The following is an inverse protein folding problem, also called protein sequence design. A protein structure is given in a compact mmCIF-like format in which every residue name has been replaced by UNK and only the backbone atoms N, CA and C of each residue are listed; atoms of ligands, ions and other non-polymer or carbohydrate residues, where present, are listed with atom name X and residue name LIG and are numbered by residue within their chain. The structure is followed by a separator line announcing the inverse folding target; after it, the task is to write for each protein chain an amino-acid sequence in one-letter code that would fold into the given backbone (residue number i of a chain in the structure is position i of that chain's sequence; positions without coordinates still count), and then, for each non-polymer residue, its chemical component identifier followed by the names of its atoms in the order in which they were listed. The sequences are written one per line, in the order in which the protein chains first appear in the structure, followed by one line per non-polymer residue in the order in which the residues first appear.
data_IF_509733590142
#
_entry.id   IF_509733590142
#
_cell.length_a   1.000
_cell.length_b   1.000
_cell.length_c   1.000
_cell.angle_alpha   90.00
_cell.angle_beta   90.00
_cell.angle_gamma   90.00
#
_symmetry.space_group_name_H-M   'P 1'
#
loop_
_entity.id
_entity.type
_entity.pdbx_description
1 polymer ?
#
# COMPACT_ATOMS: atom_id res chain seq x y z
N UNK A 1 25.04 28.04 -18.65
CA UNK A 1 26.00 27.59 -19.38
C UNK A 1 26.71 26.39 -19.11
N UNK A 2 28.19 26.33 -17.66
CA UNK A 2 28.36 25.32 -17.21
C UNK A 2 27.67 24.13 -17.08
N UNK A 3 26.44 24.65 -15.91
CA UNK A 3 25.43 23.14 -15.40
C UNK A 3 25.06 22.40 -16.76
N UNK A 4 24.37 23.58 -17.25
CA UNK A 4 23.97 22.72 -18.58
C UNK A 4 24.71 21.34 -19.38
N UNK A 5 25.84 22.03 -20.19
CA UNK A 5 27.16 21.40 -20.24
C UNK A 5 27.03 20.03 -19.52
N UNK A 6 27.62 20.11 -18.36
CA UNK A 6 27.91 19.26 -17.78
C UNK A 6 26.67 18.15 -17.36
N UNK A 7 25.37 18.95 -17.41
CA UNK A 7 24.27 17.46 -17.49
C UNK A 7 23.63 17.28 -19.03
N UNK A 8 24.72 17.88 -19.79
CA UNK A 8 24.54 16.92 -21.32
C UNK A 8 25.84 15.49 -21.69
N UNK A 9 26.32 16.14 -20.72
CA UNK A 9 27.44 14.94 -20.86
C UNK A 9 27.41 13.88 -20.15
N UNK A 10 26.41 13.69 -19.18
CA UNK A 10 26.26 12.66 -17.98
C UNK A 10 25.03 12.03 -18.68
N UNK A 11 25.61 10.36 -19.07
CA UNK A 11 24.63 9.59 -19.19
C UNK A 11 23.99 9.10 -18.11
N UNK A 12 22.74 9.51 -17.99
CA UNK A 12 21.62 9.64 -16.58
C UNK A 12 21.51 8.00 -16.49
N UNK A 13 21.20 7.32 -17.82
CA UNK A 13 20.94 5.94 -17.83
C UNK A 13 21.71 5.62 -17.64
N UNK A 14 22.86 5.45 -18.29
CA UNK A 14 24.24 4.81 -17.35
C UNK A 14 24.43 4.50 -15.93
N UNK A 15 24.05 6.16 -15.63
CA UNK A 15 24.64 6.43 -14.12
C UNK A 15 23.43 5.42 -13.21
N UNK A 16 22.35 5.63 -13.60
CA UNK A 16 21.50 5.06 -12.90
C UNK A 16 21.59 3.33 -13.10
N UNK A 17 22.08 2.84 -13.69
CA UNK A 17 22.67 1.45 -13.89
C UNK A 17 23.41 1.24 -12.55
N UNK A 18 24.46 2.05 -13.02
CA UNK A 18 26.15 1.33 -12.32
C UNK A 18 25.55 2.16 -10.64
N UNK A 19 24.21 3.18 -10.76
CA UNK A 19 24.12 3.42 -9.14
C UNK A 19 23.38 1.85 -8.42
N UNK A 20 22.56 1.31 -9.50
CA UNK A 20 21.75 0.28 -9.17
C UNK A 20 22.55 -0.98 -8.69
N UNK A 21 23.56 -0.93 -9.58
CA UNK A 21 24.57 -2.32 -9.48
C UNK A 21 25.31 -2.38 -8.03
N UNK A 22 26.46 -1.06 -8.16
CA UNK A 22 26.91 -0.56 -6.94
C UNK A 22 26.01 -1.04 -5.83
N UNK A 23 24.77 -0.38 -5.16
CA UNK A 23 24.31 -0.53 -4.44
C UNK A 23 23.48 -2.04 -4.24
N UNK A 24 23.13 -2.90 -5.16
CA UNK A 24 23.02 -3.85 -5.01
C UNK A 24 23.77 -5.04 -4.37
N UNK A 25 25.55 -4.72 -5.02
CA UNK A 25 26.56 -4.97 -4.65
C UNK A 25 26.82 -4.90 -3.08
N UNK A 26 26.69 -4.00 -2.76
CA UNK A 26 26.89 -3.21 -1.51
C UNK A 26 25.92 -3.59 -0.59
N UNK A 27 24.88 -4.05 -0.95
CA UNK A 27 23.74 -5.06 0.33
C UNK A 27 23.71 -6.13 0.19
N UNK A 28 24.41 -6.88 -0.77
CA UNK A 28 24.61 -8.30 -0.99
C UNK A 28 26.15 -8.24 -0.08
N UNK A 29 27.31 -7.57 -0.48
CA UNK A 29 28.25 -7.73 0.68
C UNK A 29 27.60 -7.32 2.15
N UNK A 30 26.95 -6.48 2.50
CA UNK A 30 26.73 -6.64 4.04
C UNK A 30 25.59 -7.44 4.61
N UNK A 31 24.41 -8.19 3.17
CA UNK A 31 23.98 -9.65 4.30
C UNK A 31 24.94 -10.57 4.25
N UNK A 32 25.83 -10.93 3.48
CA UNK A 32 26.99 -12.10 3.02
C UNK A 32 27.86 -11.90 4.77
N UNK A 33 28.27 -11.09 4.74
CA UNK A 33 29.41 -10.58 5.89
C UNK A 33 28.03 -10.74 7.13
N UNK A 34 27.02 -10.61 7.66
CA UNK A 34 26.00 -10.50 8.66
C UNK A 34 25.72 -11.95 8.74
N UNK A 35 25.26 -12.63 7.68
CA UNK A 35 24.37 -14.14 7.40
C UNK A 35 25.06 -15.37 6.65
N UNK A 36 26.11 -14.74 5.67
CA UNK A 36 27.02 -15.58 5.13
C UNK A 36 26.99 -16.90 5.22
N UNK A 37 27.47 -17.51 6.15
CA UNK A 37 27.77 -19.15 6.85
C UNK A 37 27.13 -19.40 8.12
N UNK A 38 26.52 -18.54 8.36
CA UNK A 38 25.91 -18.67 9.78
C UNK A 38 24.42 -19.15 9.61
N UNK A 39 24.55 -20.47 10.19
CA UNK A 39 23.27 -20.97 10.16
C UNK A 39 22.16 -19.98 11.61
N UNK A 40 21.07 -19.33 11.17
CA UNK A 40 20.10 -18.76 11.16
C UNK A 40 19.51 -19.83 12.61
N UNK A 41 19.31 -18.70 13.84
CA UNK A 41 18.46 -18.90 14.89
C UNK A 41 16.89 -19.25 14.22
N UNK A 42 16.86 -20.57 15.42
CA UNK A 42 15.31 -20.76 14.93
C UNK A 42 14.43 -20.04 15.35
N UNK A 43 13.41 -20.01 15.76
CA UNK A 43 12.42 -19.43 16.93
C UNK A 43 11.08 -19.79 16.82
N UNK A 44 10.40 -20.72 17.59
CA UNK A 44 8.76 -20.91 17.62
C UNK A 44 8.57 -19.56 17.93
N UNK A 45 6.89 -19.58 17.95
CA UNK A 45 5.91 -18.90 17.97
C UNK A 45 5.58 -18.50 19.48
N UNK A 46 6.06 -19.40 20.38
CA UNK A 46 6.08 -19.05 21.71
C UNK A 46 7.45 -18.04 22.32
N UNK A 47 8.49 -18.74 21.28
CA UNK A 47 9.60 -17.95 21.74
C UNK A 47 9.82 -16.69 21.39
N UNK A 48 9.20 -16.23 20.40
CA UNK A 48 9.18 -14.68 20.12
C UNK A 48 9.16 -13.41 21.13
N UNK A 49 7.55 -13.47 22.03
CA UNK A 49 7.63 -12.69 23.31
C UNK A 49 8.52 -12.85 24.20
N UNK A 50 8.76 -13.78 24.95
CA UNK A 50 9.70 -14.10 25.78
C UNK A 50 11.53 -13.78 25.43
N UNK A 51 11.51 -13.72 24.19
CA UNK A 51 12.97 -13.68 23.56
C UNK A 51 13.04 -12.66 22.38
N UNK A 52 12.19 -11.58 22.09
CA UNK A 52 12.26 -10.55 21.48
C UNK A 52 13.46 -9.67 20.86
N UNK A 53 14.03 -9.25 21.85
CA UNK A 53 15.47 -8.84 21.54
C UNK A 53 16.63 -9.80 20.61
N UNK A 54 16.70 -10.85 21.17
CA UNK A 54 17.56 -12.20 20.58
C UNK A 54 16.47 -12.26 19.33
N UNK A 55 15.75 -12.29 18.89
CA UNK A 55 14.10 -12.38 17.46
C UNK A 55 14.83 -11.11 16.83
N UNK A 56 14.48 -10.01 17.26
CA UNK A 56 14.43 -9.03 16.76
C UNK A 56 16.18 -8.62 15.95
N UNK A 57 17.32 -9.14 16.53
CA UNK A 57 18.31 -9.01 16.34
C UNK A 57 19.12 -10.01 15.10
N UNK A 58 18.36 -11.38 14.74
CA UNK A 58 18.16 -11.97 14.13
C UNK A 58 17.09 -11.95 12.62
N UNK A 59 15.99 -11.23 12.75
CA UNK A 59 15.07 -11.07 12.06
C UNK A 59 14.37 -9.87 12.26
N UNK A 60 15.42 -8.70 11.63
CA UNK A 60 14.88 -7.43 11.93
C UNK A 60 13.92 -6.48 11.19
N UNK A 61 13.52 -7.29 10.45
CA UNK A 61 11.97 -7.19 9.69
C UNK A 61 11.28 -8.05 9.99
N UNK A 62 9.97 -7.86 10.61
CA UNK A 62 8.82 -8.21 10.49
C UNK A 62 7.70 -8.17 9.69
N UNK A 63 7.22 -8.49 9.22
CA UNK A 63 5.75 -8.87 8.24
C UNK A 63 4.40 -9.31 9.21
N UNK A 64 3.55 -8.29 9.24
CA UNK A 64 2.10 -8.24 10.24
C UNK A 64 0.87 -7.78 9.51
N UNK A 65 -0.09 -8.06 10.06
CA UNK A 65 -1.14 -7.50 9.71
C UNK A 65 -1.54 -6.03 11.07
N UNK A 66 -2.16 -4.92 10.85
CA UNK A 66 -2.18 -4.03 11.40
C UNK A 66 -2.61 -4.08 12.64
N UNK A 67 -3.44 -5.85 12.98
CA UNK A 67 -4.26 -5.64 13.73
C UNK A 67 -2.78 -6.51 14.61
N UNK A 68 -2.25 -7.28 14.37
CA UNK A 68 -0.98 -7.74 15.04
C UNK A 68 0.15 -8.10 15.39
N UNK A 69 0.49 -6.53 14.94
CA UNK A 69 1.63 -5.61 15.31
C UNK A 69 2.02 -5.68 16.14
N UNK A 70 1.21 -5.01 17.41
CA UNK A 70 1.85 -4.92 18.79
C UNK A 70 1.39 -6.26 19.88
N UNK A 71 0.86 -7.36 18.75
CA UNK A 71 0.75 -8.99 19.56
C UNK A 71 2.35 -9.46 19.34
N UNK A 72 3.11 -9.26 18.41
CA UNK A 72 4.08 -10.00 18.02
C UNK A 72 5.40 -9.68 18.84
N UNK A 73 5.50 -8.71 19.71
CA UNK A 73 6.53 -8.46 20.38
C UNK A 73 6.32 -8.59 22.45
N UNK A 74 7.26 -8.38 22.73
CA UNK A 74 7.00 -8.00 24.37
C UNK A 74 6.46 -6.41 24.24
N UNK A 75 5.96 -6.50 25.34
CA UNK A 75 4.76 -4.77 25.64
C UNK A 75 6.45 -3.89 26.02
N UNK A 76 7.25 -4.10 25.90
CA UNK A 76 8.54 -3.09 26.59
C UNK A 76 9.09 -3.02 25.38
N UNK A 77 9.39 -3.57 24.59
CA UNK A 77 9.66 -3.38 22.77
C UNK A 77 9.02 -2.26 21.82
N UNK A 78 9.36 -1.48 21.12
CA UNK A 78 9.19 -0.49 20.53
C UNK A 78 9.94 -1.18 18.52
N UNK A 79 9.28 -1.20 17.88
CA UNK A 79 10.45 -1.25 16.37
C UNK A 79 10.77 0.18 16.39
N UNK A 80 12.00 0.65 15.50
CA UNK A 80 12.74 2.09 15.05
C UNK A 80 12.05 2.42 13.99
N UNK A 81 10.94 1.28 13.23
CA UNK A 81 10.02 1.66 11.98
C UNK A 81 8.57 0.72 12.24
N UNK A 82 7.15 1.58 11.90
CA UNK A 82 6.56 1.02 10.98
C UNK A 82 6.42 1.56 9.85
N UNK A 83 6.40 0.27 9.07
CA UNK A 83 5.69 0.71 7.24
C UNK A 83 4.57 0.23 7.24
N UNK A 84 3.78 0.82 7.05
CA UNK A 84 1.97 0.69 6.52
C UNK A 84 1.97 0.53 5.41
N UNK A 85 1.58 -0.39 4.58
CA UNK A 85 1.19 -0.46 3.12
C UNK A 85 -0.63 -0.50 3.07
N UNK A 86 -1.16 -0.13 1.95
CA UNK A 86 -2.47 0.13 1.39
C UNK A 86 -3.67 1.34 2.77
N UNK A 87 -2.81 1.90 3.55
CA UNK A 87 -2.98 2.08 4.56
C UNK A 87 -4.46 3.17 4.32
N UNK A 88 -5.23 3.71 3.10
CA UNK A 88 -6.38 4.23 2.52
C UNK A 88 -7.68 3.27 3.67
N UNK A 89 -7.42 1.69 3.27
CA UNK A 89 -8.04 0.75 3.75
C UNK A 89 -7.56 0.83 5.11
N UNK A 90 -7.36 0.73 5.62
CA UNK A 90 -7.05 0.86 7.38
C UNK A 90 -7.93 1.63 7.80
N UNK A 91 -8.90 0.94 8.92
CA UNK A 91 -9.35 1.61 9.66
C UNK A 91 -9.05 2.38 11.05
N UNK A 92 -8.97 3.69 11.72
CA UNK A 92 -8.23 4.49 12.24
C UNK A 92 -7.89 3.63 13.53
N UNK A 93 -8.40 2.77 14.33
CA UNK A 93 -8.09 2.29 15.51
C UNK A 93 -7.19 1.20 15.49
N UNK A 94 -6.97 0.42 14.51
CA UNK A 94 -5.99 -0.51 13.99
C UNK A 94 -4.73 -0.11 13.32
N UNK A 95 -4.81 1.51 12.82
CA UNK A 95 -3.58 2.03 12.38
C UNK A 95 -2.87 2.79 13.57
N UNK A 96 -3.73 3.59 14.35
CA UNK A 96 -3.73 3.98 15.53
C UNK A 96 -2.56 2.56 16.98
N UNK A 97 -2.95 1.68 16.84
CA UNK A 97 -2.96 0.32 17.35
C UNK A 97 -1.12 0.06 16.53
N UNK A 98 -1.30 0.13 15.71
CA UNK A 98 0.13 -0.21 14.50
C UNK A 98 1.56 0.98 15.10
N UNK A 99 0.76 1.98 15.03
CA UNK A 99 1.48 3.33 15.11
C UNK A 99 1.94 3.34 16.68
N UNK A 100 1.24 3.15 17.13
CA UNK A 100 2.17 2.40 18.70
C UNK A 100 2.88 1.62 18.95
N UNK A 101 3.26 0.62 17.82
CA UNK A 101 4.12 -0.30 17.85
C UNK A 101 5.67 0.41 17.78
N UNK A 102 5.65 1.42 16.97
CA UNK A 102 7.08 1.97 16.67
C UNK A 102 7.37 3.19 16.75
N UNK A 103 8.97 3.79 16.65
CA UNK A 103 8.81 5.15 17.06
C UNK A 103 8.94 6.38 16.12
N UNK A 104 8.94 5.43 14.49
CA UNK A 104 8.75 6.25 13.60
C UNK A 104 8.31 5.29 12.22
N UNK A 105 7.03 6.28 11.53
CA UNK A 105 6.06 5.43 10.77
C UNK A 105 6.69 5.89 9.16
N UNK A 106 6.49 5.24 8.54
CA UNK A 106 5.81 5.58 7.13
C UNK A 106 4.67 4.50 6.85
N UNK A 107 3.63 5.80 6.00
CA UNK A 107 2.68 5.73 5.74
C UNK A 107 2.16 5.63 4.49
N UNK A 108 1.73 4.97 3.83
CA UNK A 108 1.77 4.35 2.32
C UNK A 108 0.50 4.08 1.93
N UNK A 109 -0.16 4.62 1.08
CA UNK A 109 -1.33 4.51 0.51
C UNK A 109 -2.20 5.34 -0.63
N UNK A 110 -3.35 5.07 -0.35
CA UNK A 110 -3.69 6.07 -2.02
C UNK A 110 -5.54 6.51 -1.82
N UNK A 111 -5.34 7.95 -1.45
CA UNK A 111 -6.51 8.04 -1.35
C UNK A 111 -7.95 8.13 -2.51
N UNK A 112 -6.99 7.93 -3.69
CA UNK A 112 -8.08 7.80 -4.42
C UNK A 112 -9.09 6.30 -4.71
N UNK A 113 -8.11 5.68 -3.86
CA UNK A 113 -8.85 4.01 -3.92
C UNK A 113 -9.52 4.05 -3.09
N UNK A 114 -10.69 2.83 -3.20
CA UNK A 114 -11.51 2.44 -2.28
C UNK A 114 -11.34 2.80 -1.09
N UNK A 115 -11.78 3.36 0.50
CA UNK A 115 -11.28 3.55 1.62
C UNK A 115 -12.02 2.53 1.94
N UNK A 116 -11.57 2.52 3.85
CA UNK A 116 -11.91 1.46 4.73
C UNK A 116 -13.65 2.39 4.72
N UNK A 117 -14.32 0.85 4.67
CA UNK A 117 -15.98 0.64 4.44
C UNK A 117 -16.74 0.51 5.74
N UNK A 118 -17.32 1.45 6.51
CA UNK A 118 -17.52 1.19 8.04
C UNK A 118 -19.06 0.74 7.78
N UNK A 119 -19.20 -0.55 8.09
CA UNK A 119 -20.58 -1.00 8.14
C UNK A 119 -21.58 -0.04 9.13
N UNK A 120 -23.38 -0.72 8.84
CA UNK A 120 -24.67 0.22 9.55
C UNK A 120 -23.81 0.14 10.80
N UNK A 121 -23.75 -0.96 11.38
CA UNK A 121 -23.76 -1.58 13.04
C UNK A 121 -22.64 -0.69 13.55
N UNK A 122 -21.37 -1.08 12.56
CA UNK A 122 -20.07 0.07 13.53
C UNK A 122 -20.23 1.54 13.39
N UNK A 123 -21.05 2.19 12.31
CA UNK A 123 -21.48 3.65 12.21
C UNK A 123 -22.17 4.08 13.28
N UNK A 124 -22.70 2.91 14.33
CA UNK A 124 -23.46 3.99 14.72
C UNK A 124 -22.82 3.53 16.21
N UNK A 125 -22.11 2.54 16.24
CA UNK A 125 -21.44 2.32 17.93
C UNK A 125 -20.27 3.77 17.45
N UNK A 126 -19.29 4.29 16.41
CA UNK A 126 -18.43 5.01 16.19
C UNK A 126 -19.21 6.26 16.26
N UNK A 127 -20.47 6.91 16.34
CA UNK A 127 -20.91 8.03 15.85
C UNK A 127 -21.73 8.05 17.61
N UNK A 128 -21.88 7.15 18.34
CA UNK A 128 -21.74 7.62 20.12
C UNK A 128 -20.42 7.55 20.39
N UNK A 129 -19.01 6.89 19.99
CA UNK A 129 -18.08 7.37 21.06
C UNK A 129 -17.57 9.01 20.51
N UNK A 130 -18.04 8.99 19.32
CA UNK A 130 -18.06 10.30 18.63
C UNK A 130 -18.25 11.88 19.56
N UNK A 131 -19.64 11.63 20.03
CA UNK A 131 -20.82 12.44 20.69
C UNK A 131 -20.12 12.36 22.00
N UNK A 132 -20.04 11.16 22.65
CA UNK A 132 -19.62 10.91 23.94
C UNK A 132 -18.30 11.59 24.33
N UNK A 133 -17.15 11.47 23.29
CA UNK A 133 -16.69 11.61 23.98
C UNK A 133 -15.41 13.04 23.38
N UNK A 134 -16.57 13.87 22.67
CA UNK A 134 -16.43 14.85 21.63
C UNK A 134 -15.13 14.87 20.88
N UNK A 135 -14.94 14.00 20.07
CA UNK A 135 -13.77 13.18 19.08
C UNK A 135 -13.55 14.15 18.14
N UNK A 136 -12.73 14.65 18.29
CA UNK A 136 -12.29 15.73 16.58
C UNK A 136 -12.41 15.22 15.67
N UNK A 137 -13.18 16.05 14.76
CA UNK A 137 -13.30 15.33 13.24
C UNK A 137 -12.04 14.30 12.44
N UNK A 138 -10.82 15.07 12.23
CA UNK A 138 -10.07 14.32 11.89
C UNK A 138 -9.33 13.01 12.65
N UNK A 139 -9.89 12.54 13.76
CA UNK A 139 -10.17 11.21 14.06
C UNK A 139 -11.73 10.85 14.20
N UNK A 140 -12.31 10.92 13.18
CA UNK A 140 -13.70 10.74 12.95
C UNK A 140 -13.67 9.39 11.80
N UNK A 141 -13.72 7.90 11.96
CA UNK A 141 -13.54 6.97 11.63
C UNK A 141 -14.77 6.13 11.21
N UNK A 142 -15.97 7.33 11.17
CA UNK A 142 -16.69 7.18 9.49
C UNK A 142 -16.75 7.84 8.26
N UNK A 143 -15.96 8.73 8.53
CA UNK A 143 -15.42 9.30 7.44
C UNK A 143 -14.32 9.59 6.90
N UNK A 144 -13.03 8.99 7.75
CA UNK A 144 -11.70 9.08 7.70
C UNK A 144 -11.18 7.70 7.37
N UNK A 145 -10.61 7.34 6.66
CA UNK A 145 -9.54 6.30 6.84
C UNK A 145 -8.91 6.68 7.48
N UNK A 146 -7.11 5.80 7.82
CA UNK A 146 -6.24 6.30 8.91
C UNK A 146 -5.12 6.94 7.94
N UNK A 147 -5.01 6.68 6.15
CA UNK A 147 -4.40 7.53 5.87
C UNK A 147 -4.70 8.83 5.52
N UNK A 148 -5.98 9.38 5.44
CA UNK A 148 -6.56 10.56 5.70
C UNK A 148 -6.65 10.71 7.00
N UNK A 149 -6.68 10.45 7.91
CA UNK A 149 -6.44 11.23 9.22
C UNK A 149 -5.21 11.23 9.50
N UNK A 150 -4.34 10.57 8.91
CA UNK A 150 -2.78 10.76 9.25
C UNK A 150 -2.45 12.47 8.57
N UNK A 151 -2.84 12.37 7.11
CA UNK A 151 -2.62 13.67 6.44
C UNK A 151 -3.09 14.76 7.31
N UNK A 152 -4.45 14.40 7.64
CA UNK A 152 -5.00 15.93 8.06
C UNK A 152 -4.77 16.02 9.63
N UNK A 153 -3.70 15.10 10.38
CA UNK A 153 -3.28 15.84 11.79
C UNK A 153 -1.82 15.76 11.50
N UNK A 154 -1.20 15.28 10.65
CA UNK A 154 0.82 15.31 10.46
C UNK A 154 0.92 16.02 9.25
N UNK A 155 0.34 17.66 9.45
CA UNK A 155 0.75 18.48 8.87
C UNK A 155 2.09 18.63 8.50
N UNK A 156 2.84 18.59 8.99
CA UNK A 156 4.26 19.17 8.77
C UNK A 156 5.27 17.95 8.29
N UNK A 157 4.61 16.37 8.22
CA UNK A 157 5.22 15.60 7.79
C UNK A 157 5.70 15.51 6.29
N UNK A 158 6.39 15.05 5.84
CA UNK A 158 6.91 14.99 4.43
C UNK A 158 5.82 14.30 3.55
N UNK A 159 4.87 14.67 2.38
CA UNK A 159 4.61 13.68 1.86
C UNK A 159 5.12 13.61 0.03
N UNK A 160 4.80 12.40 -0.03
CA UNK A 160 5.59 12.61 -1.80
C UNK A 160 4.76 11.23 -2.36
N UNK A 161 4.53 11.47 -3.49
CA UNK A 161 3.68 11.26 -4.50
C UNK A 161 4.24 10.57 -5.45
N UNK A 162 4.44 9.29 -5.26
CA UNK A 162 4.70 7.78 -6.11
C UNK A 162 3.99 7.93 -7.91
N UNK A 163 4.36 8.45 -8.73
CA UNK A 163 3.88 9.06 -10.16
C UNK A 163 4.13 7.60 -11.22
N UNK A 164 5.14 6.99 -10.66
CA UNK A 164 5.67 6.17 -11.84
C UNK A 164 4.39 4.89 -11.48
N UNK A 165 3.71 4.88 -12.52
CA UNK A 165 3.44 3.42 -12.89
C UNK A 165 3.44 2.22 -14.03
N UNK A 166 3.60 1.01 -13.67
CA UNK A 166 4.23 0.01 -14.24
C UNK A 166 3.64 -1.59 -14.35
N UNK A 167 2.39 -1.49 -14.20
CA UNK A 167 1.54 -2.74 -13.66
C UNK A 167 0.29 -2.63 -14.86
N UNK A 168 -0.57 -1.49 -15.20
CA UNK A 168 -1.23 -1.69 -16.35
C UNK A 168 -0.97 -1.20 -17.21
N UNK A 169 -1.62 -1.67 -18.49
CA UNK A 169 -1.27 -1.48 -20.06
C UNK A 169 -1.76 -0.02 -20.01
N UNK A 170 -1.16 0.86 -20.94
CA UNK A 170 -1.10 1.78 -20.69
C UNK A 170 -2.79 2.75 -21.35
N UNK A 171 -3.65 2.15 -21.97
CA UNK A 171 -4.97 2.34 -21.82
C UNK A 171 -5.79 2.07 -21.12
N UNK A 172 -5.51 1.26 -20.50
CA UNK A 172 -6.41 0.95 -19.28
C UNK A 172 -6.01 2.24 -18.05
N UNK A 173 -4.45 2.35 -17.46
CA UNK A 173 -4.72 3.68 -16.39
C UNK A 173 -4.83 4.85 -17.16
N UNK A 174 -4.74 5.16 -18.46
CA UNK A 174 -4.99 6.77 -18.92
C UNK A 174 -6.22 6.68 -18.35
N UNK A 175 -7.53 6.33 -18.28
CA UNK A 175 -8.49 6.46 -17.97
C UNK A 175 -8.63 7.04 -16.54
N UNK A 176 -7.99 6.34 -15.14
CA UNK A 176 -7.35 6.21 -14.27
C UNK A 176 -6.80 7.81 -13.99
N UNK A 177 -5.67 7.96 -14.83
CA UNK A 177 -4.75 9.20 -15.06
C UNK A 177 -5.44 10.50 -15.38
N UNK A 178 -5.97 9.93 -15.69
CA UNK A 178 -6.97 11.87 -16.42
C UNK A 178 -8.05 12.10 -14.88
N UNK A 179 -8.94 10.55 -15.23
CA UNK A 179 -10.00 11.14 -13.80
C UNK A 179 -9.66 11.02 -12.16
N UNK A 180 -8.64 10.87 -12.42
CA UNK A 180 -8.40 10.96 -10.82
C UNK A 180 -7.29 11.17 -9.88
N UNK A 181 -6.13 11.12 -10.90
CA UNK A 181 -4.68 11.82 -10.77
C UNK A 181 -4.32 13.04 -11.92
N UNK A 182 -5.25 13.93 -12.11
CA UNK A 182 -5.33 15.01 -13.13
C UNK A 182 -4.00 14.78 -13.94
N UNK A 183 -3.66 13.68 -14.89
CA UNK A 183 -2.80 13.10 -15.86
C UNK A 183 -1.02 13.14 -15.31
N UNK A 184 -1.01 13.29 -13.81
CA UNK A 184 -0.10 13.64 -13.15
C UNK A 184 0.88 11.79 -13.47
N UNK A 185 0.20 10.91 -13.20
CA UNK A 185 1.22 9.59 -13.03
C UNK A 185 1.99 9.68 -14.29
N UNK A 186 2.82 8.97 -14.25
CA UNK A 186 3.86 8.31 -14.98
C UNK A 186 3.99 7.19 -15.55
N UNK A 187 3.65 6.97 -16.71
CA UNK A 187 3.06 5.62 -17.14
C UNK A 187 4.15 4.96 -18.05
N UNK A 188 4.78 3.76 -17.35
CA UNK A 188 5.99 3.32 -17.58
C UNK A 188 6.09 1.77 -18.16
N UNK A 189 4.84 1.26 -18.42
CA UNK A 189 4.09 0.08 -19.03
C UNK A 189 4.03 0.24 -20.73
N UNK A 190 4.31 -0.50 -21.66
CA UNK A 190 4.38 -0.50 -22.68
C UNK A 190 3.15 -0.92 -23.59
N UNK A 191 2.74 -0.14 -24.60
CA UNK A 191 1.66 -0.71 -25.32
C UNK A 191 2.15 -1.36 -26.83
N UNK A 192 2.32 -2.57 -26.87
CA UNK A 192 2.64 -3.22 -27.96
C UNK A 192 1.95 -3.84 -29.47
N UNK A 193 0.68 -2.67 -29.32
CA UNK A 193 -0.35 -2.30 -30.04
C UNK A 193 -1.66 -3.21 -30.25
N UNK A 194 -1.24 -3.69 -28.90
CA UNK A 194 -2.52 -5.00 -28.45
C UNK A 194 -3.80 -4.43 -28.98
N UNK A 195 -4.35 -4.88 -29.53
CA UNK A 195 -6.22 -4.43 -29.89
C UNK A 195 -7.12 -5.03 -28.96
N UNK A 196 -8.17 -3.73 -28.40
CA UNK A 196 -8.91 -4.94 -27.74
C UNK A 196 -9.02 -4.74 -26.33
N UNK A 197 -7.95 -3.44 -26.23
CA UNK A 197 -7.43 -4.10 -24.64
C UNK A 197 -8.18 -3.62 -23.45
N UNK A 198 -9.18 -2.65 -23.89
CA UNK A 198 -10.91 -2.35 -23.49
C UNK A 198 -11.86 -2.40 -23.86
N UNK A 199 -12.68 -3.45 -23.83
CA UNK A 199 -14.21 -3.79 -24.73
C UNK A 199 -15.41 -3.04 -23.56
N UNK A 200 -16.74 -2.73 -24.12
CA UNK A 200 -17.76 -2.39 -23.49
C UNK A 200 -18.68 -3.55 -23.85
N UNK A 201 -19.11 -4.40 -23.05
CA UNK A 201 -20.41 -4.93 -23.28
C UNK A 201 -21.46 -4.71 -22.39
N UNK A 202 -22.64 -4.84 -23.02
CA UNK A 202 -23.83 -4.09 -22.24
C UNK A 202 -24.92 -5.24 -22.47
N UNK A 203 -25.47 -5.37 -21.20
CA UNK A 203 -26.38 -6.56 -20.80
C UNK A 203 -27.57 -5.71 -21.26
N UNK A 204 -28.76 -6.90 -21.36
CA UNK A 204 -30.53 -6.44 -21.48
C UNK A 204 -30.24 -5.82 -20.50
N UNK A 205 -31.65 -4.42 -20.04
CA UNK A 205 -31.72 -3.87 -19.16
C UNK A 205 -32.75 -4.35 -18.15
N UNK A 206 -32.80 -4.07 -17.33
CA UNK A 206 -33.34 -4.49 -16.25
C UNK A 206 -32.57 -5.10 -14.54
N UNK A 207 -33.40 -5.53 -13.85
CA UNK A 207 -32.69 -6.42 -12.41
C UNK A 207 -32.53 -7.47 -12.34
N UNK A 208 -31.21 -8.07 -12.66
CA UNK A 208 -31.07 -9.47 -12.56
C UNK A 208 -30.34 -9.70 -11.77
N UNK A 209 -30.04 -8.82 -10.71
CA UNK A 209 -29.13 -9.32 -9.43
C UNK A 209 -29.94 -10.08 -8.75
N UNK A 210 -29.14 -10.72 -8.13
CA UNK A 210 -29.65 -11.85 -6.65
C UNK A 210 -28.44 -11.81 -5.55
N UNK A 211 -28.93 -11.14 -4.37
CA UNK A 211 -27.90 -11.42 -3.44
C UNK A 211 -26.75 -10.55 -3.80
N UNK A 212 -25.11 -11.35 -4.06
CA UNK A 212 -24.00 -10.64 -3.74
C UNK A 212 -23.63 -11.06 -6.14
N UNK A 213 -24.59 -11.15 -6.57
CA UNK A 213 -23.98 -11.70 -7.74
C UNK A 213 -25.74 -11.57 -9.04
N UNK A 214 -25.12 -10.97 -10.23
CA UNK A 214 -26.11 -10.63 -11.52
C UNK A 214 -25.63 -11.85 -12.51
N UNK A 215 -26.86 -12.59 -12.25
CA UNK A 215 -26.98 -13.84 -12.99
C UNK A 215 -26.48 -14.08 -14.68
N UNK A 216 -27.27 -12.21 -15.08
CA UNK A 216 -27.44 -12.03 -16.06
C UNK A 216 -25.88 -11.63 -16.97
N UNK A 217 -25.05 -10.80 -16.03
CA UNK A 217 -23.77 -10.58 -16.21
C UNK A 217 -23.11 -11.79 -16.61
N UNK A 218 -23.36 -12.64 -15.64
CA UNK A 218 -22.53 -14.13 -15.37
C UNK A 218 -22.65 -15.11 -16.79
N UNK A 219 -23.70 -15.08 -17.53
CA UNK A 219 -24.32 -15.77 -18.44
C UNK A 219 -23.49 -14.82 -19.64
N UNK A 220 -23.74 -13.57 -19.78
CA UNK A 220 -23.16 -12.89 -21.06
C UNK A 220 -21.57 -13.48 -20.51
N UNK A 221 -20.86 -13.19 -19.79
CA UNK A 221 -19.44 -13.47 -19.72
C UNK A 221 -19.33 -15.01 -19.82
N UNK A 222 -20.06 -15.91 -19.79
CA UNK A 222 -19.47 -17.15 -19.97
C UNK A 222 -20.24 -17.48 -21.46
N UNK A 223 -21.02 -16.81 -21.88
CA UNK A 223 -21.59 -16.92 -23.01
C UNK A 223 -20.91 -16.48 -24.39
N UNK A 224 -20.86 -15.29 -23.99
CA UNK A 224 -20.35 -14.20 -25.79
C UNK A 224 -18.98 -13.81 -24.92
N UNK A 225 -18.12 -13.73 -23.90
CA UNK A 225 -16.82 -13.02 -23.55
C UNK A 225 -16.13 -14.27 -23.69
N UNK A 226 -16.31 -14.74 -22.79
CA UNK A 226 -15.05 -16.04 -22.98
C UNK A 226 -14.98 -16.99 -23.75
N UNK A 227 -15.73 -16.99 -24.82
CA UNK A 227 -15.07 -17.81 -26.25
C UNK A 227 -14.54 -16.80 -27.17
N UNK A 228 -14.32 -15.67 -27.04
CA UNK A 228 -13.54 -14.85 -27.69
C UNK A 228 -12.09 -15.02 -27.08
N UNK A 229 -11.86 -15.47 -26.17
CA UNK A 229 -10.50 -15.81 -25.37
C UNK A 229 -9.75 -16.93 -25.29
#
# INVERSE_FOLDING_TARGET
GFIVHTLQSIDINQSVKDLRSSSLQILKNKIAKRYGTRERKRFSIRDIKPKTEEFLKEYPVVLSTTYSAKSCISKDMVFDYVIMDEASQVDIKTGALALSCAMNAVIVGDDKQLPNVVSREEALALNAIQTTYNVDDRYNAMTHSFLQSCVEVFTEAPVTLLREHYRCHPKIIEFCNQRFYNGELVVMTTDNGEENVLQVVRTTKGNHAREHFNQREIDVIIQEVMPEY
#
